data_IF_252942994999
#
_entry.id   IF_252942994999
#
_cell.length_a   1.000
_cell.length_b   1.000
_cell.length_c   1.000
_cell.angle_alpha   90.00
_cell.angle_beta   90.00
_cell.angle_gamma   90.00
#
_symmetry.space_group_name_H-M   'P 1'
#
loop_
_entity.id
_entity.type
_entity.pdbx_description
1 polymer ?
#
# COMPACT_ATOMS: atom_id res chain seq x y z
N UNK A 1 29.00 29.52 -11.05
CA UNK A 1 29.59 28.56 -11.00
C UNK A 1 28.68 27.25 -10.45
N UNK A 2 28.65 26.27 -10.87
CA UNK A 2 27.22 24.80 -10.91
C UNK A 2 28.31 24.51 -9.45
N UNK A 3 27.75 24.48 -7.96
CA UNK A 3 28.23 23.56 -6.74
C UNK A 3 28.31 22.24 -7.44
N UNK A 4 29.65 21.81 -6.89
CA UNK A 4 30.05 20.42 -6.85
C UNK A 4 29.50 19.58 -5.88
N UNK A 5 28.19 19.93 -5.84
CA UNK A 5 27.22 19.04 -4.58
C UNK A 5 26.20 18.60 -5.45
N UNK A 6 26.06 19.68 -6.26
CA UNK A 6 25.15 19.39 -7.65
C UNK A 6 25.58 18.16 -8.31
N UNK A 7 26.78 18.73 -9.20
CA UNK A 7 27.23 18.12 -10.03
C UNK A 7 27.06 16.49 -9.58
N UNK A 8 28.11 16.20 -8.23
CA UNK A 8 28.46 14.85 -8.03
C UNK A 8 26.71 14.15 -7.64
N UNK A 9 25.80 14.56 -7.20
CA UNK A 9 24.79 14.48 -7.11
C UNK A 9 23.87 13.53 -8.31
N UNK A 10 24.11 14.41 -9.68
CA UNK A 10 23.51 14.53 -10.72
C UNK A 10 24.46 13.08 -11.62
N UNK A 11 25.47 12.99 -11.07
CA UNK A 11 26.55 11.82 -11.44
C UNK A 11 25.99 10.32 -10.61
N UNK A 12 25.91 10.20 -9.67
CA UNK A 12 25.42 9.73 -8.78
C UNK A 12 23.85 9.15 -9.28
N UNK A 13 23.14 10.14 -9.79
CA UNK A 13 21.91 9.66 -9.93
C UNK A 13 22.11 8.82 -11.53
N UNK A 14 23.16 9.50 -12.66
CA UNK A 14 23.29 9.32 -13.82
C UNK A 14 23.71 7.68 -13.66
N UNK A 15 25.10 7.64 -13.13
CA UNK A 15 25.43 6.11 -12.17
C UNK A 15 24.12 5.47 -12.22
N UNK A 16 23.44 5.59 -11.20
CA UNK A 16 22.59 4.91 -10.42
C UNK A 16 21.29 4.46 -12.12
N UNK A 17 21.09 5.55 -12.79
CA UNK A 17 20.30 5.61 -13.96
C UNK A 17 21.07 4.05 -14.93
N UNK A 18 22.24 4.43 -14.70
CA UNK A 18 23.05 3.48 -16.13
C UNK A 18 23.18 2.00 -15.39
N UNK A 19 22.98 1.84 -14.03
CA UNK A 19 23.03 0.20 -13.74
C UNK A 19 21.42 -0.19 -13.46
N UNK A 20 20.78 0.86 -14.04
CA UNK A 20 19.29 0.19 -14.21
C UNK A 20 18.88 -0.29 -16.08
N UNK A 21 20.09 0.18 -16.61
CA UNK A 21 19.84 0.03 -18.38
C UNK A 21 19.84 -1.13 -18.54
N UNK A 22 20.40 -2.32 -18.03
CA UNK A 22 20.86 -3.65 -18.20
C UNK A 22 19.46 -4.52 -18.17
N UNK A 23 18.83 -4.42 -16.92
CA UNK A 23 17.57 -4.66 -16.58
C UNK A 23 16.69 -3.84 -17.23
N UNK A 24 16.89 -3.19 -18.17
CA UNK A 24 15.62 -2.52 -18.65
C UNK A 24 15.43 -2.95 -20.49
N UNK A 25 16.79 -3.77 -20.64
CA UNK A 25 17.24 -3.83 -22.01
C UNK A 25 16.91 -5.59 -21.99
N UNK A 26 17.16 -5.94 -20.46
CA UNK A 26 16.49 -7.95 -20.17
C UNK A 26 15.09 -7.92 -20.07
N UNK A 27 14.67 -6.64 -19.27
CA UNK A 27 12.96 -7.24 -19.20
C UNK A 27 12.07 -7.44 -20.18
N UNK A 28 12.17 -7.61 -21.63
CA UNK A 28 10.95 -7.77 -22.79
C UNK A 28 11.43 -9.14 -22.79
N UNK A 29 12.37 -9.24 -23.11
CA UNK A 29 13.17 -10.67 -23.12
C UNK A 29 12.70 -11.53 -21.78
N UNK A 30 13.60 -11.08 -20.66
CA UNK A 30 12.59 -12.01 -19.51
C UNK A 30 10.97 -12.12 -19.57
N UNK A 31 10.46 -11.40 -19.46
CA UNK A 31 8.95 -11.32 -19.75
C UNK A 31 8.42 -12.03 -20.41
N UNK A 32 8.73 -11.85 -21.94
CA UNK A 32 8.45 -12.89 -22.84
C UNK A 32 8.79 -14.48 -22.37
N UNK A 33 9.74 -14.60 -22.02
CA UNK A 33 10.68 -16.28 -21.64
C UNK A 33 9.50 -16.62 -20.24
N UNK A 34 9.32 -15.23 -19.17
CA UNK A 34 8.24 -15.97 -18.67
C UNK A 34 6.83 -16.32 -18.53
N UNK A 35 6.07 -15.05 -19.74
CA UNK A 35 4.79 -15.30 -20.40
C UNK A 35 4.66 -16.61 -20.99
N UNK A 36 5.83 -17.21 -21.68
CA UNK A 36 5.90 -18.60 -22.23
C UNK A 36 6.00 -19.75 -21.48
N UNK A 37 6.21 -19.77 -20.34
CA UNK A 37 6.26 -20.68 -19.18
C UNK A 37 5.17 -20.76 -17.72
N UNK A 38 4.46 -19.63 -18.04
CA UNK A 38 3.94 -19.29 -16.66
C UNK A 38 3.06 -20.12 -16.57
N UNK A 39 1.81 -20.39 -17.56
CA UNK A 39 1.15 -21.35 -18.16
C UNK A 39 1.61 -23.33 -16.95
N UNK A 40 2.86 -23.36 -17.24
CA UNK A 40 2.98 -24.28 -16.16
C UNK A 40 3.73 -24.17 -15.21
N UNK A 41 3.73 -22.99 -14.79
CA UNK A 41 4.13 -22.87 -12.82
C UNK A 41 3.37 -22.33 -12.29
N UNK A 42 2.33 -22.00 -12.63
CA UNK A 42 0.93 -21.78 -11.96
C UNK A 42 0.38 -22.80 -11.94
N UNK A 43 -0.32 -23.46 -10.60
CA UNK A 43 -1.16 -23.76 -10.14
C UNK A 43 -2.36 -23.15 -9.40
N UNK A 44 -3.47 -23.55 -10.48
CA UNK A 44 -4.69 -22.76 -9.69
C UNK A 44 -5.47 -23.60 -8.40
N UNK A 45 -5.87 -23.66 -7.86
CA UNK A 45 -6.51 -24.18 -6.78
C UNK A 45 -8.56 -23.59 -6.51
N UNK A 46 -9.63 -24.29 -6.96
CA UNK A 46 -10.65 -23.47 -6.57
C UNK A 46 -11.00 -23.53 -4.90
N UNK A 47 -11.41 -22.39 -4.96
CA UNK A 47 -11.70 -22.24 -3.35
C UNK A 47 -13.58 -22.67 -3.53
N UNK A 48 -13.86 -22.67 -2.24
CA UNK A 48 -15.13 -22.89 -1.61
C UNK A 48 -16.40 -21.39 -1.78
N UNK A 49 -15.44 -20.22 -1.52
CA UNK A 49 -16.44 -18.80 -2.22
C UNK A 49 -17.13 -18.71 -3.53
N UNK A 50 -18.06 -18.64 -3.68
CA UNK A 50 -18.78 -18.38 -5.20
C UNK A 50 -18.02 -16.87 -6.13
N UNK A 51 -18.00 -16.88 -6.68
CA UNK A 51 -17.69 -15.99 -7.55
C UNK A 51 -18.82 -14.50 -7.64
N UNK A 52 -18.82 -13.58 -7.27
CA UNK A 52 -19.69 -12.54 -7.36
C UNK A 52 -19.32 -11.57 -8.83
N UNK A 53 -20.38 -10.32 -8.66
CA UNK A 53 -20.19 -9.72 -9.49
C UNK A 53 -18.93 -8.47 -9.18
N UNK A 54 -18.43 -8.76 -8.27
CA UNK A 54 -17.20 -7.80 -7.46
C UNK A 54 -16.58 -9.15 -7.37
N UNK A 55 -15.07 -8.39 -7.43
CA UNK A 55 -13.68 -9.00 -7.04
C UNK A 55 -12.42 -8.43 -6.72
N UNK A 56 -11.71 -9.32 -5.66
CA UNK A 56 -10.67 -8.70 -5.02
C UNK A 56 -9.75 -9.68 -6.01
N UNK A 57 -8.47 -9.03 -6.45
CA UNK A 57 -7.21 -9.58 -6.17
C UNK A 57 -6.36 -9.55 -4.63
N UNK A 58 -6.23 -10.43 -3.71
CA UNK A 58 -5.21 -10.24 -2.55
C UNK A 58 -4.09 -11.22 -2.63
N UNK A 59 -3.25 -9.73 -2.89
CA UNK A 59 -1.60 -10.90 -3.03
C UNK A 59 -1.10 -10.74 -2.11
N UNK A 60 -0.46 -12.20 -1.98
CA UNK A 60 0.45 -12.99 -0.99
C UNK A 60 2.00 -12.88 -0.81
N UNK A 61 2.75 -12.96 -0.16
CA UNK A 61 4.25 -13.22 0.05
C UNK A 61 4.57 -13.61 1.49
N UNK A 62 3.86 -14.94 1.65
CA UNK A 62 4.05 -15.27 3.39
C UNK A 62 4.85 -16.83 3.44
N UNK A 63 6.25 -17.05 2.93
CA UNK A 63 6.54 -17.62 2.94
C UNK A 63 7.24 -18.92 4.45
N UNK A 64 6.81 -18.25 5.22
CA UNK A 64 6.42 -18.52 6.74
C UNK A 64 4.99 -19.42 7.26
N UNK A 65 4.02 -18.97 5.82
CA UNK A 65 2.28 -19.93 6.14
C UNK A 65 1.81 -18.50 6.54
N UNK A 66 0.56 -19.10 6.12
CA UNK A 66 -0.79 -17.74 6.20
C UNK A 66 -1.22 -17.28 7.52
N UNK A 67 -0.99 -15.82 7.54
CA UNK A 67 -0.82 -15.44 8.85
C UNK A 67 -2.67 -15.07 9.27
N UNK A 68 -3.15 -15.05 10.67
CA UNK A 68 -4.59 -14.96 10.84
C UNK A 68 -4.88 -13.74 10.33
N UNK A 69 -4.15 -12.31 10.17
CA UNK A 69 -5.02 -11.33 9.27
C UNK A 69 -5.39 -11.42 7.76
N UNK A 70 -4.54 -12.71 7.57
CA UNK A 70 -4.70 -12.74 5.92
C UNK A 70 -5.82 -13.35 6.03
N UNK A 71 -6.50 -13.97 7.01
CA UNK A 71 -7.82 -15.02 7.09
C UNK A 71 -8.78 -13.74 7.10
N UNK A 72 -8.63 -13.36 8.13
CA UNK A 72 -9.21 -12.04 8.74
C UNK A 72 -9.68 -10.93 7.60
N UNK A 73 -8.63 -10.56 6.51
CA UNK A 73 -9.08 -9.89 5.40
C UNK A 73 -10.51 -10.54 4.49
N UNK A 74 -9.91 -11.76 4.09
CA UNK A 74 -10.53 -12.79 3.18
C UNK A 74 -11.98 -12.88 3.76
N UNK A 75 -12.34 -12.93 5.37
CA UNK A 75 -13.75 -12.62 5.79
C UNK A 75 -14.64 -11.79 5.61
N UNK A 76 -13.35 -10.84 5.40
CA UNK A 76 -14.56 -9.03 5.42
C UNK A 76 -14.34 -9.25 4.23
N UNK A 77 -13.64 -9.67 3.20
CA UNK A 77 -14.03 -9.40 1.99
C UNK A 77 -15.23 -9.79 1.28
N UNK A 78 -14.94 -11.50 1.53
CA UNK A 78 -16.57 -11.68 1.54
C UNK A 78 -17.76 -11.63 2.26
N UNK A 79 -17.45 -11.23 3.51
CA UNK A 79 -18.92 -10.51 4.37
C UNK A 79 -18.92 -9.50 3.36
N UNK A 80 -18.79 -8.46 2.91
CA UNK A 80 -18.86 -7.22 1.98
C UNK A 80 -19.41 -7.86 0.29
N UNK A 81 -19.23 -9.19 -0.08
CA UNK A 81 -19.94 -9.68 -1.01
C UNK A 81 -18.81 -9.62 -2.23
N UNK A 82 -17.53 -9.18 -1.89
CA UNK A 82 -16.31 -9.61 -2.80
C UNK A 82 -15.75 -10.96 -2.95
N UNK A 83 -15.88 -11.38 -3.95
CA UNK A 83 -15.09 -12.83 -4.15
C UNK A 83 -13.70 -12.77 -4.23
N UNK A 84 -12.32 -12.99 -3.28
CA UNK A 84 -11.33 -13.04 -3.61
C UNK A 84 -10.38 -14.40 -4.61
N UNK A 85 -10.12 -13.70 -5.51
CA UNK A 85 -8.68 -14.37 -6.39
C UNK A 85 -7.42 -13.75 -5.66
N UNK A 86 -6.90 -15.11 -4.86
CA UNK A 86 -5.88 -15.06 -3.57
C UNK A 86 -4.47 -15.58 -4.38
N UNK A 87 -3.52 -14.44 -4.57
CA UNK A 87 -2.18 -14.75 -5.72
C UNK A 87 -1.19 -14.98 -4.33
N UNK A 88 -0.89 -15.91 -4.40
CA UNK A 88 0.28 -16.62 -3.67
C UNK A 88 1.46 -16.42 -4.36
N UNK A 89 2.61 -15.49 -4.14
CA UNK A 89 3.97 -15.58 -4.37
C UNK A 89 5.16 -16.25 -4.12
N UNK A 90 4.66 -17.02 -3.12
CA UNK A 90 5.48 -18.20 -2.42
C UNK A 90 4.82 -19.48 -2.51
N UNK A 91 5.54 -20.90 -2.38
CA UNK A 91 4.73 -22.24 -2.30
C UNK A 91 3.89 -22.20 -0.82
N UNK A 92 2.85 -22.66 -1.33
CA UNK A 92 1.73 -22.97 0.32
C UNK A 92 1.84 -24.32 0.42
N UNK A 93 1.82 -24.44 1.63
CA UNK A 93 1.74 -25.91 2.29
C UNK A 93 0.08 -26.15 2.16
N UNK A 94 -0.64 -27.84 2.17
CA UNK A 94 -1.59 -28.00 2.19
C UNK A 94 -2.74 -27.43 2.90
N UNK A 95 -1.98 -27.54 4.14
CA UNK A 95 -3.02 -26.80 5.41
C UNK A 95 -3.56 -25.20 4.77
N UNK A 96 -2.22 -24.67 4.49
CA UNK A 96 -2.31 -23.36 3.93
C UNK A 96 -3.08 -22.77 2.74
N UNK A 97 -3.36 -23.47 1.85
CA UNK A 97 -4.15 -23.38 0.68
C UNK A 97 -5.61 -24.04 1.08
N UNK A 98 -5.44 -25.05 1.86
CA UNK A 98 -6.65 -25.53 2.63
C UNK A 98 -7.64 -24.16 3.18
N UNK A 99 -6.95 -23.83 3.99
CA UNK A 99 -7.41 -22.32 4.94
C UNK A 99 -8.00 -21.31 4.41
N UNK A 100 -7.14 -20.76 3.22
CA UNK A 100 -7.50 -20.15 2.05
C UNK A 100 -8.66 -20.75 1.31
N UNK A 101 -8.74 -21.44 0.62
CA UNK A 101 -9.85 -21.96 -0.07
C UNK A 101 -10.70 -22.13 0.49
N UNK A 102 -11.06 -21.81 1.94
CA UNK A 102 -12.69 -22.07 2.82
C UNK A 102 -13.42 -20.40 2.36
N UNK A 103 -12.25 -19.35 2.36
CA UNK A 103 -13.21 -18.18 2.03
C UNK A 103 -12.05 -17.56 0.44
N UNK A 104 -11.44 -18.10 -0.29
CA UNK A 104 -11.25 -17.39 -1.30
C UNK A 104 -12.45 -17.93 -2.47
N UNK A 105 -12.72 -17.21 -3.53
CA UNK A 105 -13.29 -18.20 -4.51
C UNK A 105 -12.01 -18.73 -5.80
N UNK A 106 -10.95 -18.56 -5.69
CA UNK A 106 -10.38 -18.74 -6.46
C UNK A 106 -8.45 -18.51 -5.84
N UNK A 107 -7.63 -19.59 -5.60
CA UNK A 107 -5.97 -19.53 -5.43
C UNK A 107 -5.11 -19.70 -6.61
N UNK A 108 -4.67 -18.83 -7.25
CA UNK A 108 -3.09 -18.85 -7.97
C UNK A 108 -1.62 -18.71 -7.22
N UNK A 109 -1.05 -20.19 -7.30
CA UNK A 109 0.14 -20.12 -6.46
C UNK A 109 1.36 -19.81 -7.83
N UNK A 110 2.52 -19.16 -7.76
CA UNK A 110 2.72 -18.99 -8.59
C UNK A 110 4.37 -17.77 -8.30
N UNK A 111 5.43 -18.55 -8.74
CA UNK A 111 6.63 -18.03 -8.83
C UNK A 111 6.79 -16.28 -8.28
N UNK A 112 7.22 -15.67 -7.84
CA UNK A 112 7.62 -14.18 -7.46
C UNK A 112 8.40 -13.61 -8.29
N UNK A 113 8.18 -13.55 -9.80
CA UNK A 113 8.42 -12.93 -10.44
C UNK A 113 7.57 -11.84 -10.87
N UNK A 114 8.38 -10.62 -10.88
CA UNK A 114 7.74 -8.87 -10.74
C UNK A 114 7.15 -8.74 -9.33
N UNK A 115 7.05 -9.65 -8.40
CA UNK A 115 6.31 -8.63 -7.18
C UNK A 115 4.80 -8.66 -7.23
N UNK A 116 4.26 -7.86 -7.03
CA UNK A 116 3.03 -7.63 -6.94
C UNK A 116 2.58 -7.00 -7.93
N UNK A 117 2.80 -6.29 -8.23
CA UNK A 117 2.79 -6.25 -9.57
C UNK A 117 2.68 -7.14 -10.68
N UNK A 118 3.37 -7.80 -10.60
CA UNK A 118 3.45 -9.65 -11.65
C UNK A 118 2.75 -10.00 -11.10
N UNK A 119 2.31 -10.48 -10.13
CA UNK A 119 0.55 -11.13 -8.74
C UNK A 119 -0.49 -10.53 -9.79
N UNK A 120 -0.30 -9.09 -10.06
CA UNK A 120 -1.79 -8.59 -9.70
C UNK A 120 -2.24 -8.52 -11.72
N UNK A 121 -0.87 -8.13 -12.00
CA UNK A 121 -0.90 -8.82 -13.75
C UNK A 121 -1.42 -9.65 -13.78
N UNK A 122 -0.96 -10.97 -13.65
CA UNK A 122 -1.55 -12.48 -13.86
C UNK A 122 -2.88 -12.88 -13.16
N UNK A 123 -2.96 -12.46 -12.26
CA UNK A 123 -4.55 -12.68 -11.84
C UNK A 123 -5.41 -11.43 -12.45
N UNK A 124 -5.01 -10.36 -12.80
CA UNK A 124 -5.99 -9.30 -13.60
C UNK A 124 -6.16 -10.30 -14.84
N UNK A 125 -5.49 -10.52 -15.70
CA UNK A 125 -5.36 -10.89 -16.96
C UNK A 125 -6.11 -12.71 -17.35
N UNK A 126 -5.83 -13.12 -16.29
CA UNK A 126 -6.83 -14.70 -15.76
C UNK A 126 -7.99 -14.00 -15.56
N UNK A 127 -8.38 -13.18 -14.64
CA UNK A 127 -9.84 -12.75 -14.37
C UNK A 127 -10.68 -11.97 -15.53
N UNK A 128 -9.93 -11.50 -16.31
CA UNK A 128 -10.41 -11.03 -18.13
C UNK A 128 -10.54 -11.72 -19.04
N UNK A 129 -9.62 -13.23 -19.02
CA UNK A 129 -9.98 -14.20 -19.65
C UNK A 129 -11.51 -14.91 -19.42
N UNK A 130 -12.10 -14.96 -18.09
CA UNK A 130 -13.65 -15.46 -18.35
C UNK A 130 -14.60 -14.48 -18.79
N UNK A 131 -15.80 -15.05 -19.50
CA UNK A 131 -16.70 -14.26 -20.37
C UNK A 131 -17.66 -13.26 -19.20
N UNK A 132 -17.29 -13.28 -18.15
CA UNK A 132 -18.00 -12.48 -17.20
C UNK A 132 -17.08 -11.32 -16.63
N UNK A 133 -16.53 -10.27 -17.08
CA UNK A 133 -16.02 -9.47 -16.53
C UNK A 133 -16.54 -8.54 -15.19
N UNK A 134 -15.72 -8.58 -13.91
CA UNK A 134 -16.24 -7.81 -12.63
C UNK A 134 -17.01 -6.55 -12.93
N UNK A 135 -17.40 -6.35 -12.45
CA UNK A 135 -18.03 -4.74 -12.35
C UNK A 135 -17.60 -3.83 -11.46
N UNK A 136 -16.99 -4.43 -10.48
CA UNK A 136 -15.63 -3.45 -9.64
C UNK A 136 -14.73 -4.92 -9.64
N UNK A 137 -13.28 -4.25 -9.79
CA UNK A 137 -12.26 -4.96 -9.28
C UNK A 137 -11.12 -4.43 -8.07
N UNK A 138 -11.20 -4.49 -7.01
CA UNK A 138 -10.37 -4.32 -5.99
C UNK A 138 -9.27 -5.39 -5.93
N UNK A 139 -7.70 -4.63 -5.80
CA UNK A 139 -6.18 -5.18 -5.70
C UNK A 139 -5.81 -4.42 -4.22
N UNK A 140 -5.44 -5.89 -3.71
CA UNK A 140 -4.64 -5.27 -2.45
C UNK A 140 -3.68 -6.83 -2.27
N UNK A 141 -2.55 -6.03 -1.34
CA UNK A 141 -1.71 -6.64 -0.82
C UNK A 141 -1.62 -7.08 0.42
N UNK A 142 -0.52 -8.28 1.11
CA UNK A 142 -0.53 -8.53 2.59
C UNK A 142 0.64 -7.72 3.16
N UNK A 143 0.91 -6.29 2.69
CA UNK A 143 2.25 -5.36 3.04
C UNK A 143 0.92 -4.66 4.44
N UNK A 144 0.07 -4.72 4.56
CA UNK A 144 -0.95 -4.07 5.57
C UNK A 144 -1.35 -5.19 6.68
N UNK A 145 -1.65 -4.78 7.64
CA UNK A 145 -2.91 -5.48 8.42
C UNK A 145 -4.31 -4.80 7.33
N UNK A 146 -4.94 -5.25 7.58
CA UNK A 146 -6.76 -4.50 7.02
C UNK A 146 -7.61 -5.56 7.08
N UNK A 147 -8.94 -5.26 7.66
CA UNK A 147 -9.23 -4.46 8.29
C UNK A 147 -9.01 -4.20 9.81
N UNK A 148 -8.36 -2.97 10.35
CA UNK A 148 -7.99 -3.25 12.05
C UNK A 148 -9.54 -3.42 12.32
N UNK A 149 -10.03 -2.53 12.68
CA UNK A 149 -11.25 -2.36 12.83
C UNK A 149 -12.74 -3.16 12.45
N UNK A 150 -13.36 -3.64 13.13
CA UNK A 150 -14.56 -4.58 12.35
C UNK A 150 -15.49 -4.03 11.54
N UNK A 151 -15.44 -2.82 11.63
CA UNK A 151 -16.67 -1.65 11.23
C UNK A 151 -15.77 -0.52 10.22
N UNK A 152 -14.78 -0.94 9.40
CA UNK A 152 -13.91 -0.65 8.65
C UNK A 152 -15.06 -1.03 7.89
N UNK A 153 -15.05 0.93 7.09
CA UNK A 153 -15.68 1.17 5.74
C UNK A 153 -15.19 1.29 4.58
N UNK A 154 -13.94 0.79 4.62
CA UNK A 154 -12.84 0.93 3.24
C UNK A 154 -13.79 0.54 1.73
N UNK A 155 -14.45 -0.67 1.76
CA UNK A 155 -14.72 -1.05 0.96
C UNK A 155 -16.56 -0.57 -0.03
N UNK A 156 -16.90 0.00 1.25
CA UNK A 156 -18.24 0.79 0.82
C UNK A 156 -17.74 2.24 0.31
N UNK A 157 -16.76 3.08 0.81
CA UNK A 157 -16.08 4.44 0.16
C UNK A 157 -15.24 4.14 -0.91
N UNK A 158 -14.69 2.98 -1.29
CA UNK A 158 -14.30 3.07 -2.20
C UNK A 158 -15.41 2.50 -3.34
N UNK A 159 -16.44 2.08 -3.41
CA UNK A 159 -17.77 1.63 -3.77
C UNK A 159 -18.48 3.27 -4.01
N UNK A 160 -18.50 3.97 -3.09
CA UNK A 160 -19.21 5.15 -3.44
C UNK A 160 -18.62 6.17 -4.13
N UNK A 161 -17.35 6.04 -4.47
CA UNK A 161 -16.40 6.54 -5.31
C UNK A 161 -17.01 6.70 -7.17
N UNK A 162 -17.40 7.51 -7.47
CA UNK A 162 -17.76 7.74 -9.30
C UNK A 162 -16.30 7.59 -10.18
N UNK A 163 -15.08 7.30 -9.48
CA UNK A 163 -14.08 7.56 -9.82
C UNK A 163 -13.66 6.13 -10.55
N UNK A 164 -13.14 5.77 -11.62
CA UNK A 164 -12.35 4.45 -12.21
C UNK A 164 -11.17 4.26 -12.03
N UNK A 165 -10.93 5.00 -10.83
CA UNK A 165 -9.50 4.32 -10.46
C UNK A 165 -9.35 4.99 -9.32
N UNK A 166 -10.17 3.96 -7.66
CA UNK A 166 -9.59 4.46 -6.84
C UNK A 166 -8.33 3.97 -6.02
N UNK A 167 -7.66 4.70 -4.81
CA UNK A 167 -7.06 3.92 -4.31
C UNK A 167 -6.92 4.97 -2.72
N UNK A 168 -6.29 3.80 -1.78
CA UNK A 168 -6.43 4.51 0.17
C UNK A 168 -5.48 5.84 -0.01
N UNK A 169 -4.45 6.00 -0.86
CA UNK A 169 -3.67 7.51 -0.44
C UNK A 169 -3.12 7.56 -1.50
N UNK A 170 -3.00 8.90 -1.76
CA UNK A 170 -2.68 9.69 -3.09
C UNK A 170 -1.18 10.24 -2.51
N UNK A 171 -0.03 10.38 -3.56
CA UNK A 171 1.24 10.69 -2.78
C UNK A 171 1.36 12.25 -3.89
N UNK A 172 1.05 12.90 -3.63
CA UNK A 172 0.53 14.11 -4.76
C UNK A 172 2.05 15.22 -3.85
N UNK A 173 2.82 14.70 -3.26
CA UNK A 173 4.32 15.42 -2.43
C UNK A 173 5.46 15.88 -3.56
N UNK A 174 5.38 14.63 -4.33
CA UNK A 174 6.52 14.75 -5.37
C UNK A 174 6.60 15.93 -6.64
N UNK A 175 7.47 16.36 -6.06
CA UNK A 175 7.65 17.65 -7.51
C UNK A 175 7.18 17.38 -8.72
N UNK A 176 5.91 17.96 -9.31
CA UNK A 176 5.63 17.22 -11.07
C UNK A 176 3.98 16.54 -10.44
N UNK A 177 3.06 16.85 -10.87
CA UNK A 177 2.09 16.36 -11.66
C UNK A 177 1.46 14.89 -11.94
N UNK A 178 2.49 14.67 -12.49
CA UNK A 178 3.45 13.47 -13.01
C UNK A 178 3.62 12.08 -12.26
N UNK A 179 3.46 12.69 -10.82
CA UNK A 179 4.67 12.12 -10.36
C UNK A 179 3.64 11.90 -9.18
N UNK A 180 2.44 12.22 -8.81
CA UNK A 180 1.46 11.74 -8.22
C UNK A 180 0.71 10.53 -8.32
N UNK A 181 0.79 9.53 -7.34
CA UNK A 181 0.45 8.24 -7.76
C UNK A 181 -0.25 7.79 -6.35
N UNK A 182 -1.32 6.89 -6.68
CA UNK A 182 -1.64 6.08 -5.70
C UNK A 182 -0.39 4.90 -5.08
N UNK A 183 -0.85 4.88 -3.95
CA UNK A 183 0.02 3.50 -3.15
C UNK A 183 -0.23 2.57 -3.46
N UNK A 184 0.46 1.44 -3.73
CA UNK A 184 -0.21 0.04 -4.20
C UNK A 184 -0.57 -1.13 -3.72
N UNK A 185 -1.15 -1.10 -2.16
CA UNK A 185 -1.46 -1.85 -1.06
C UNK A 185 -3.29 -1.79 -0.89
N UNK A 186 -3.90 -1.07 -1.47
CA UNK A 186 -5.26 -0.69 -1.85
C UNK A 186 -6.01 0.01 -2.68
N UNK A 187 -6.34 -0.56 -3.70
CA UNK A 187 -6.52 0.41 -4.78
C UNK A 187 -8.25 -0.26 -5.75
N UNK A 188 -8.71 0.12 -5.88
CA UNK A 188 -10.03 -0.30 -6.83
C UNK A 188 -10.42 0.47 -8.03
N UNK A 189 -10.79 -0.48 -9.19
CA UNK A 189 -11.27 -0.37 -10.58
C UNK A 189 -12.72 -0.16 -10.59
N UNK A 190 -13.07 0.96 -11.18
CA UNK A 190 -14.92 1.22 -11.50
C UNK A 190 -14.88 0.17 -12.51
N UNK A 191 -16.46 -0.28 -12.75
CA UNK A 191 -17.15 -0.40 -13.92
C UNK A 191 -16.24 -0.14 -15.28
N UNK A 192 -16.15 1.03 -15.55
CA UNK A 192 -15.53 1.93 -16.72
C UNK A 192 -14.34 1.77 -16.98
N UNK A 193 -13.79 1.52 -15.83
CA UNK A 193 -12.03 1.05 -16.27
C UNK A 193 -12.14 -0.52 -16.81
N UNK A 194 -12.84 -1.18 -15.67
CA UNK A 194 -12.24 -2.31 -15.79
C UNK A 194 -12.75 -3.74 -17.44
N UNK A 195 -14.29 -2.77 -17.75
CA UNK A 195 -14.77 -3.06 -19.45
C UNK A 195 -14.01 -2.55 -20.31
N UNK A 196 -13.22 -1.71 -20.23
CA UNK A 196 -11.87 -1.03 -21.57
C UNK A 196 -10.87 -2.22 -21.88
N UNK A 197 -11.29 -1.87 -23.35
CA UNK A 197 -9.99 -3.02 -23.82
C UNK A 197 -8.67 -2.16 -23.40
N UNK A 198 -8.67 -0.40 -23.02
CA UNK A 198 -7.71 -0.21 -22.75
C UNK A 198 -6.16 -0.56 -21.16
N UNK A 199 -8.12 -1.15 -20.27
CA UNK A 199 -7.56 -1.83 -18.96
C UNK A 199 -6.61 -2.75 -19.31
N UNK A 200 -7.12 -3.33 -20.39
CA UNK A 200 -6.81 -4.79 -20.65
C UNK A 200 -5.51 -4.66 -21.24
N UNK A 201 -5.02 -3.92 -22.23
CA UNK A 201 -3.94 -3.60 -22.91
C UNK A 201 -3.03 -3.03 -21.50
N UNK A 202 -3.44 -2.28 -20.92
CA UNK A 202 -2.20 -1.66 -19.49
C UNK A 202 -1.35 -2.72 -18.90
N UNK A 203 -2.69 -3.64 -18.56
CA UNK A 203 -2.12 -5.06 -17.77
C UNK A 203 -1.37 -5.84 -18.55
N UNK A 204 -1.34 -6.15 -20.12
CA UNK A 204 -0.73 -7.29 -20.72
C UNK A 204 0.55 -6.99 -21.20
N UNK A 205 0.49 -5.44 -21.71
CA UNK A 205 1.98 -4.55 -21.58
C UNK A 205 2.49 -4.08 -20.50
N UNK A 206 2.20 -4.71 -19.09
CA UNK A 206 2.61 -3.93 -18.04
C UNK A 206 4.49 -4.57 -18.00
N UNK A 207 5.04 -3.70 -17.61
CA UNK A 207 6.52 -3.65 -17.01
C UNK A 207 6.71 -4.65 -15.93
N UNK A 208 7.80 -5.45 -16.26
CA UNK A 208 7.86 -6.71 -15.69
C UNK A 208 9.45 -6.70 -15.24
N UNK A 209 9.89 -6.91 -13.91
CA UNK A 209 11.08 -7.00 -13.42
C UNK A 209 11.22 -7.77 -12.05
N UNK A 210 12.22 -8.58 -12.00
CA UNK A 210 12.64 -8.94 -10.52
C UNK A 210 13.76 -8.04 -9.97
N UNK A 211 13.13 -6.62 -10.16
CA UNK A 211 14.28 -5.17 -9.64
C UNK A 211 12.89 -4.74 -9.10
N UNK A 212 13.15 -4.68 -7.55
CA UNK A 212 12.10 -4.14 -6.68
C UNK A 212 11.88 -2.37 -6.61
N UNK A 213 13.28 -1.83 -7.03
CA UNK A 213 13.36 -0.42 -7.34
C UNK A 213 12.69 -0.12 -8.77
N UNK A 214 13.06 -0.63 -9.32
CA UNK A 214 12.39 -0.87 -10.51
C UNK A 214 10.57 -1.20 -10.97
N UNK A 215 10.38 -2.18 -10.04
CA UNK A 215 9.02 -2.35 -9.98
C UNK A 215 8.22 -0.95 -8.88
N UNK A 216 8.64 0.01 -8.58
CA UNK A 216 8.24 0.67 -7.63
C UNK A 216 8.06 1.92 -8.90
N UNK A 217 9.67 2.12 -9.45
CA UNK A 217 9.57 3.27 -10.44
C UNK A 217 8.78 3.25 -11.68
N UNK A 218 8.74 1.76 -11.97
CA UNK A 218 8.11 1.69 -13.37
C UNK A 218 6.70 0.81 -13.61
N UNK A 219 6.22 0.98 -12.44
CA UNK A 219 4.75 0.25 -12.19
C UNK A 219 3.91 1.41 -11.06
N UNK A 220 4.50 1.08 -9.79
CA UNK A 220 3.68 2.12 -9.20
C UNK A 220 3.33 3.46 -9.49
N UNK A 221 4.93 3.66 -9.57
CA UNK A 221 4.65 5.28 -9.43
C UNK A 221 3.76 5.79 -11.08
N UNK A 222 4.46 5.51 -12.03
CA UNK A 222 3.91 5.54 -13.22
C UNK A 222 1.99 5.18 -13.61
N UNK A 223 1.76 4.41 -13.03
CA UNK A 223 0.35 3.85 -13.22
C UNK A 223 -0.62 4.51 -12.83
N UNK A 224 -0.74 5.78 -11.91
CA UNK A 224 -1.96 6.47 -11.91
C UNK A 224 -1.66 7.76 -13.17
N UNK A 225 -0.62 7.79 -13.23
CA UNK A 225 -0.66 9.00 -14.09
C UNK A 225 -0.78 8.04 -15.85
N UNK A 226 -0.43 6.67 -16.02
CA UNK A 226 -0.71 6.09 -17.46
C UNK A 226 -2.59 6.00 -17.37
N UNK A 227 -3.29 5.70 -16.50
CA UNK A 227 -4.38 5.73 -16.32
C UNK A 227 -4.99 6.80 -16.47
N UNK A 228 -5.00 8.44 -15.69
CA UNK A 228 -5.37 9.71 -16.23
C UNK A 228 -4.89 9.87 -17.88
N UNK A 229 -3.56 9.49 -18.53
CA UNK A 229 -3.69 9.38 -19.80
C UNK A 229 -4.59 8.65 -20.45
N UNK A 230 -5.46 7.36 -20.14
CA UNK A 230 -5.88 6.70 -21.14
C UNK A 230 -7.29 7.42 -20.62
N UNK A 231 -7.71 8.44 -20.14
CA UNK A 231 -8.72 9.34 -19.68
C UNK A 231 -10.06 8.66 -18.52
N UNK A 232 -9.11 7.69 -17.46
CA UNK A 232 -9.79 7.50 -16.45
C UNK A 232 -9.69 8.84 -15.02
N UNK A 233 -10.65 8.73 -14.94
CA UNK A 233 -10.49 9.39 -13.40
C UNK A 233 -10.12 8.63 -12.10
N UNK A 234 -9.54 9.53 -11.44
CA UNK A 234 -9.06 8.77 -9.90
C UNK A 234 -9.13 9.72 -8.83
N UNK A 235 -9.92 9.22 -7.80
CA UNK A 235 -9.78 9.57 -6.63
C UNK A 235 -8.90 8.63 -5.69
N UNK A 236 -8.88 9.22 -4.20
CA UNK A 236 -8.51 8.65 -2.98
C UNK A 236 -8.44 9.07 -1.80
N UNK A 237 -8.70 8.06 -0.76
CA UNK A 237 -9.56 8.35 0.77
C UNK A 237 -8.63 9.36 1.42
N UNK A 238 -7.28 9.39 1.57
CA UNK A 238 -6.15 10.30 1.97
C UNK A 238 -5.33 10.94 1.00
N UNK A 239 -4.67 11.94 1.55
CA UNK A 239 -3.50 13.02 0.81
C UNK A 239 -3.17 13.45 2.05
N UNK A 240 -2.02 13.98 1.70
CA UNK A 240 -0.98 14.07 2.54
C UNK A 240 -1.12 15.55 3.31
N UNK A 241 -2.48 16.50 2.59
CA UNK A 241 -2.65 17.17 3.25
C UNK A 241 -3.63 16.85 4.59
N UNK A 242 -4.29 16.00 4.34
CA UNK A 242 -5.00 15.59 5.69
C UNK A 242 -4.67 15.06 6.79
N UNK A 243 -3.05 14.51 6.30
CA UNK A 243 -2.33 13.89 7.69
C UNK A 243 -1.95 15.56 8.33
N UNK A 244 -1.55 16.67 7.48
CA UNK A 244 -1.17 17.87 8.04
C UNK A 244 -2.60 18.48 9.08
N UNK A 245 -3.35 18.45 8.55
CA UNK A 245 -4.98 19.25 8.63
C UNK A 245 -5.49 18.12 10.57
N UNK A 246 -5.01 16.77 10.30
CA UNK A 246 -5.12 15.67 11.91
C UNK A 246 -4.20 16.41 12.69
N UNK A 247 -2.87 16.40 12.51
CA UNK A 247 -2.00 17.09 13.37
C UNK A 247 -2.35 18.41 13.34
N UNK A 248 -3.07 19.47 13.36
CA UNK A 248 -3.79 20.63 13.51
C UNK A 248 -4.85 20.61 14.18
N UNK A 249 -5.64 19.56 14.35
CA UNK A 249 -6.48 19.01 15.18
C UNK A 249 -6.14 18.62 16.26
N UNK A 250 -5.24 18.06 16.77
CA UNK A 250 -4.91 17.71 18.27
C UNK A 250 -4.54 18.89 19.02
N UNK A 251 -4.89 18.10 20.55
CA UNK A 251 -4.49 19.08 21.53
C UNK A 251 -2.75 19.43 21.60
N UNK A 252 -2.31 20.41 21.98
CA UNK A 252 -0.79 20.43 22.38
C UNK A 252 -0.08 19.69 23.41
N UNK A 253 -0.95 18.73 24.28
CA UNK A 253 -0.08 17.59 24.93
C UNK A 253 0.20 16.62 23.59
N UNK A 254 -0.82 16.03 22.84
CA UNK A 254 -0.88 14.78 21.71
C UNK A 254 0.21 15.39 21.18
N UNK A 255 0.54 17.12 20.31
CA UNK A 255 0.74 17.22 19.58
C UNK A 255 2.49 16.89 19.62
N UNK A 256 2.89 17.31 21.25
CA UNK A 256 4.09 17.32 21.09
C UNK A 256 4.57 16.04 21.78
N UNK A 257 4.16 14.42 22.00
CA UNK A 257 4.25 13.44 21.93
C UNK A 257 4.49 13.06 20.57
N UNK A 258 3.49 13.69 19.29
CA UNK A 258 3.76 13.38 17.90
C UNK A 258 5.01 13.84 17.57
N UNK A 259 5.56 15.32 18.22
CA UNK A 259 6.88 15.52 17.59
C UNK A 259 7.47 14.70 18.23
N UNK A 260 7.74 14.22 19.44
CA UNK A 260 8.74 13.10 20.31
C UNK A 260 9.09 11.82 19.31
N UNK A 261 7.71 11.48 19.08
CA UNK A 261 8.08 10.26 18.28
C UNK A 261 8.80 11.01 16.73
N UNK A 262 8.15 11.91 15.92
CA UNK A 262 8.45 12.52 14.82
C UNK A 262 10.50 12.74 14.51
N UNK A 263 10.69 12.90 16.10
CA UNK A 263 12.31 13.80 16.26
C UNK A 263 12.65 11.89 15.78
N UNK A 264 12.59 11.37 15.88
CA UNK A 264 12.99 9.67 16.12
C UNK A 264 12.75 8.76 14.65
N UNK A 265 11.75 9.55 14.20
CA UNK A 265 11.36 8.63 12.92
C UNK A 265 12.40 9.18 11.52
N UNK A 266 12.37 10.52 11.63
CA UNK A 266 13.32 11.59 10.69
C UNK A 266 13.67 12.46 11.81
N UNK A 267 15.52 11.91 11.57
CA UNK A 267 16.36 12.29 11.74
C UNK A 267 17.47 13.36 11.16
N UNK A 268 16.74 13.82 9.69
CA UNK A 268 17.66 14.46 9.18
C UNK A 268 16.79 16.07 9.71
N UNK A 269 15.46 16.05 10.14
CA UNK A 269 14.43 16.98 10.61
C UNK A 269 14.73 17.56 12.06
N UNK A 270 15.09 16.25 13.28
CA UNK A 270 15.33 16.16 14.60
C UNK A 270 15.54 17.47 14.41
N UNK A 271 16.79 17.93 14.32
CA UNK A 271 17.56 19.18 14.89
C UNK A 271 16.44 20.61 15.18
N UNK A 272 15.87 20.55 13.95
CA UNK A 272 14.28 21.26 14.06
C UNK A 272 13.37 21.29 15.01
N UNK A 273 12.83 20.42 15.18
CA UNK A 273 11.78 19.69 15.64
C UNK A 273 12.24 19.95 17.25
N UNK A 274 13.49 19.42 17.32
CA UNK A 274 13.92 19.04 19.62
C UNK A 274 13.14 20.26 20.02
N UNK A 275 14.22 21.66 19.82
CA UNK A 275 13.24 22.73 20.26
C UNK A 275 12.00 23.19 20.94
N UNK A 276 10.48 22.35 19.89
CA UNK A 276 9.66 22.34 20.97
C UNK A 276 9.24 21.29 21.66
N UNK A 277 10.63 20.34 21.83
CA UNK A 277 9.55 19.55 23.38
C UNK A 277 10.69 20.16 24.25
N UNK A 278 12.12 21.16 24.59
CA UNK A 278 12.44 21.56 25.45
C UNK A 278 12.31 22.88 26.03
N UNK A 279 11.85 23.58 24.83
CA UNK A 279 11.70 25.66 25.22
C UNK A 279 10.47 25.74 25.91
N UNK A 280 10.39 26.73 26.29
CA UNK A 280 9.14 27.63 26.70
C UNK A 280 7.50 26.41 27.33
N UNK A 281 6.90 27.04 27.88
CA UNK A 281 5.39 26.82 27.88
C UNK A 281 4.91 26.04 26.34
N UNK A 282 3.78 25.44 26.47
CA UNK A 282 2.97 24.52 25.25
C UNK A 282 2.01 26.00 25.26
N UNK A 283 1.75 26.87 24.80
CA UNK A 283 0.75 27.73 24.86
C UNK A 283 0.24 28.30 23.25
N UNK A 284 0.13 29.29 23.15
CA UNK A 284 -0.37 29.56 21.65
C UNK A 284 0.81 29.96 20.61
N UNK A 285 1.90 30.92 21.36
CA UNK A 285 2.81 30.95 20.79
C UNK A 285 3.72 29.63 20.44
N UNK A 286 3.63 28.86 21.36
CA UNK A 286 4.47 27.97 20.93
C UNK A 286 3.62 27.06 19.45
N UNK A 287 2.17 27.00 19.55
CA UNK A 287 1.08 26.41 18.88
C UNK A 287 1.25 26.88 17.17
N UNK A 288 1.84 27.95 17.51
CA UNK A 288 1.90 29.01 16.29
C UNK A 288 3.18 28.45 15.49
N UNK A 289 4.19 28.32 16.22
CA UNK A 289 5.47 27.56 15.58
C UNK A 289 5.48 26.33 15.04
N UNK A 290 4.62 25.37 16.27
CA UNK A 290 4.82 23.90 15.07
C UNK A 290 3.82 24.23 14.12
N UNK A 291 2.39 24.74 14.01
CA UNK A 291 1.52 24.68 12.82
C UNK A 291 2.74 25.00 11.60
N UNK A 292 3.18 26.07 11.62
CA UNK A 292 4.17 26.51 10.32
C UNK A 292 5.42 25.44 10.23
N UNK A 293 5.69 24.15 10.90
CA UNK A 293 6.79 23.37 10.95
C UNK A 293 5.88 22.31 10.11
N UNK A 294 4.64 22.06 10.45
CA UNK A 294 3.31 21.32 9.89
C UNK A 294 3.40 21.77 8.58
N UNK A 295 3.00 23.00 8.43
CA UNK A 295 2.67 23.36 6.78
C UNK A 295 3.58 23.38 5.83
N UNK A 296 5.00 23.40 6.61
CA UNK A 296 6.21 23.34 5.82
C UNK A 296 6.50 21.78 5.56
N UNK A 297 5.86 20.69 6.02
CA UNK A 297 5.65 19.12 5.49
C UNK A 297 6.64 18.37 6.03
N UNK A 298 7.13 19.50 7.89
CA UNK A 298 8.08 18.29 8.50
C UNK A 298 7.71 17.78 8.91
N UNK A 299 5.94 17.50 9.71
CA UNK A 299 5.59 16.10 10.51
C UNK A 299 4.81 15.27 10.04
N UNK A 300 4.99 15.37 8.16
CA UNK A 300 3.15 14.37 8.14
C UNK A 300 4.23 14.23 6.66
N UNK A 301 5.34 13.85 6.49
CA UNK A 301 6.50 13.14 5.50
C UNK A 301 6.56 12.00 4.96
N UNK A 302 5.65 10.93 5.67
CA UNK A 302 4.89 9.45 5.17
C UNK A 302 3.78 9.43 5.82
N UNK A 303 3.21 9.04 5.23
CA UNK A 303 1.91 8.99 5.60
C UNK A 303 1.31 7.65 6.53
N UNK A 304 1.51 6.26 6.13
CA UNK A 304 1.44 5.16 6.76
C UNK A 304 2.82 4.95 7.84
N UNK A 305 3.75 6.13 8.20
CA UNK A 305 4.72 5.91 9.46
C UNK A 305 4.02 7.24 10.39
N UNK A 306 3.03 7.71 10.17
CA UNK A 306 2.53 9.35 11.22
C UNK A 306 2.20 8.38 12.34
N UNK A 307 2.07 9.15 13.20
CA UNK A 307 2.02 8.70 14.57
C UNK A 307 0.81 8.02 14.91
N UNK A 308 -0.15 6.97 15.43
CA UNK A 308 -1.47 6.41 15.34
C UNK A 308 -2.47 7.38 16.18
N UNK A 309 -1.66 8.56 16.83
CA UNK A 309 -2.76 9.34 17.33
C UNK A 309 -3.48 9.98 16.09
N UNK A 310 -2.77 10.37 14.78
CA UNK A 310 -2.70 10.90 13.93
C UNK A 310 -3.81 9.94 12.79
N UNK A 311 -3.06 8.43 12.78
CA UNK A 311 -3.67 7.35 11.78
C UNK A 311 -5.24 7.30 12.32
N UNK A 312 -5.01 6.68 13.44
CA UNK A 312 -6.11 5.92 14.26
C UNK A 312 -6.90 6.65 14.85
N UNK A 313 -6.55 7.57 15.62
CA UNK A 313 -6.61 8.93 15.96
C UNK A 313 -7.86 9.83 15.62
N UNK A 314 -7.24 10.75 14.82
CA UNK A 314 -7.60 11.78 13.74
C UNK A 314 -8.73 11.23 12.70
N UNK A 315 -7.54 10.31 11.75
CA UNK A 315 -8.17 10.16 10.68
C UNK A 315 -8.83 8.35 10.29
N UNK A 316 -8.79 7.62 11.48
CA UNK A 316 -9.76 6.45 11.57
C UNK A 316 -9.10 5.62 10.36
N UNK A 317 -7.65 5.42 10.10
CA UNK A 317 -7.35 4.85 9.04
C UNK A 317 -7.67 3.11 9.21
N UNK A 318 -8.25 2.49 8.82
CA UNK A 318 -8.35 0.92 8.45
C UNK A 318 -7.26 0.04 8.68
N UNK A 319 -6.04 0.26 8.35
CA UNK A 319 -5.18 -0.79 7.91
C UNK A 319 -4.13 -0.06 8.69
N UNK A 320 -2.90 -1.10 9.05
CA UNK A 320 -1.41 -0.55 9.43
C UNK A 320 -0.19 -1.07 8.48
N UNK A 321 1.02 -0.63 8.85
CA UNK A 321 1.93 -1.01 7.55
C UNK A 321 2.42 -2.29 8.43
N UNK A 322 2.25 -3.51 7.96
CA UNK A 322 3.08 -4.85 8.42
C UNK A 322 4.46 -4.74 7.56
N UNK A 323 5.58 -4.57 8.37
CA UNK A 323 6.86 -4.14 8.21
C UNK A 323 7.57 -4.34 9.62
N UNK A 324 8.85 -5.46 9.38
CA UNK A 324 9.74 -4.55 10.49
C UNK A 324 11.08 -3.78 10.44
N UNK A 325 10.93 -3.45 9.88
CA UNK A 325 11.85 -2.02 10.27
C UNK A 325 11.79 -1.31 11.04
N UNK A 326 12.64 -0.44 11.78
CA UNK A 326 12.60 -0.13 13.48
C UNK A 326 11.30 1.07 13.42
N UNK A 327 11.50 1.77 12.24
CA UNK A 327 10.22 2.80 12.07
C UNK A 327 8.81 2.06 12.63
N UNK A 328 8.45 1.36 12.15
CA UNK A 328 7.50 0.28 11.88
C UNK A 328 6.81 0.05 13.87
N UNK A 329 7.96 -0.57 14.13
CA UNK A 329 7.94 -0.91 15.73
C UNK A 329 7.89 0.18 16.48
N UNK A 330 8.84 1.25 16.39
CA UNK A 330 8.34 2.59 17.04
C UNK A 330 7.03 2.97 17.10
N UNK A 331 6.47 2.61 15.40
CA UNK A 331 4.43 3.49 15.55
C UNK A 331 4.14 2.16 16.09
N UNK A 332 4.17 1.02 16.42
CA UNK A 332 3.29 -0.16 17.01
C UNK A 332 3.61 -0.06 18.63
N UNK A 333 4.98 0.01 19.04
CA UNK A 333 5.28 0.80 20.56
C UNK A 333 4.15 2.19 21.25
N UNK A 334 3.96 2.80 20.44
CA UNK A 334 3.19 4.55 20.38
C UNK A 334 1.70 3.78 20.67
N UNK A 335 1.19 2.92 19.07
CA UNK A 335 -0.04 2.49 18.93
C UNK A 335 -0.52 1.72 20.51
N UNK A 336 0.48 0.62 20.96
CA UNK A 336 -0.12 -0.15 22.29
C UNK A 336 0.28 0.95 23.49
N UNK A 337 1.05 1.92 23.43
CA UNK A 337 1.35 2.75 24.76
C UNK A 337 0.12 3.79 25.15
N UNK A 338 -0.15 4.11 23.51
CA UNK A 338 -1.33 5.23 23.18
C UNK A 338 -2.86 4.53 23.14
N UNK A 339 -3.22 3.03 23.79
CA UNK A 339 -4.75 2.95 23.66
C UNK A 339 -5.02 2.64 22.81
N UNK A 340 -4.60 2.70 21.48
CA UNK A 340 -4.91 3.04 20.17
C UNK A 340 -5.59 1.48 19.78
N UNK A 341 -5.49 0.38 19.83
CA UNK A 341 -5.73 -0.72 19.61
C UNK A 341 -7.23 -1.17 20.21
N UNK A 342 -7.79 -0.19 21.13
CA UNK A 342 -8.48 -0.90 21.59
C UNK A 342 -9.86 -1.56 20.71
N UNK A 343 -10.22 -1.06 19.74
CA UNK A 343 -11.29 -1.61 18.79
C UNK A 343 -10.94 -2.43 17.47
N UNK A 344 -9.61 -2.42 17.80
CA UNK A 344 -9.04 -3.57 16.76
C UNK A 344 -9.39 -5.06 17.00
N UNK A 345 -9.69 -6.26 15.78
CA UNK A 345 -10.12 -7.34 15.48
C UNK A 345 -9.36 -7.74 16.24
N UNK A 346 -9.79 -8.83 17.55
CA UNK A 346 -8.63 -9.58 18.56
C UNK A 346 -7.60 -10.40 17.96
N UNK A 347 -8.17 -10.88 16.84
CA UNK A 347 -7.05 -11.54 15.89
C UNK A 347 -5.80 -10.87 15.11
N UNK A 348 -6.10 -9.47 14.70
CA UNK A 348 -5.38 -8.77 13.96
C UNK A 348 -4.30 -7.59 14.85
N UNK A 349 -4.83 -7.62 16.18
CA UNK A 349 -4.57 -6.65 17.37
C UNK A 349 -3.68 -7.75 18.23
N UNK A 350 -3.84 -9.25 18.16
CA UNK A 350 -2.55 -10.14 18.66
C UNK A 350 -1.65 -10.36 17.54
N UNK A 351 -1.77 -10.69 16.52
CA UNK A 351 -0.39 -11.13 15.65
C UNK A 351 0.40 -10.08 15.50
N UNK A 352 -0.67 -8.44 15.85
CA UNK A 352 0.95 -7.27 15.57
C UNK A 352 1.41 -6.74 16.80
N UNK A 353 0.75 -7.67 18.18
CA UNK A 353 1.46 -7.33 19.33
C UNK A 353 2.78 -8.38 19.30
N UNK A 354 2.80 -9.65 18.82
CA UNK A 354 3.98 -10.91 18.64
C UNK A 354 4.70 -10.43 16.88
N UNK A 355 4.13 -9.63 16.27
CA UNK A 355 4.45 -9.39 14.99
C UNK A 355 6.21 -8.41 15.57
N UNK A 356 6.54 -8.08 16.67
CA UNK A 356 8.37 -7.32 16.69
C UNK A 356 8.88 -8.65 17.25
N UNK A 357 8.46 -9.48 18.12
CA UNK A 357 9.13 -10.67 18.51
C UNK A 357 10.18 -11.53 17.87
N UNK A 358 11.33 -11.73 18.26
CA UNK A 358 12.11 -12.30 17.32
C UNK A 358 11.41 -13.91 17.42
N UNK A 359 11.55 -14.53 16.55
CA UNK A 359 11.20 -15.74 15.88
C UNK A 359 11.90 -17.34 16.97
#
# INVERSE_FOLDING_TARGET
MIPAWKIKRELKRFVMQMGYLPWMLAAPRAKRAYDARKAAQIRLTQGVAPRTSELAVLLLFQPRGITASTLHTLEHLKAHGVSTLVVSNAPLSDTDRASLATHAWLIMERPNYGYDFGGYRDAILHILEDDRPPARLFVLNDSIWFPLQPDSDLIEDARASDTDLYGFVLNDRMRGAHRAHLQSYFFSFGPRAVASPAFAAYWRDLFLTNNKNLVVRRCEIPMTGAFRTLGFSVAARHRYSDGAQALKALDNATLARVIAYQVQVDTRNAPRLKPHLTEGPRDAAWRARVDADIDAGLLDKYFLIAHPAVLIGQLRVPLLKKDHQSIYQLQRRELFAGGYDTGFAPRVRDEIRSWDSPD
#
